data_IF_294679439610
#
_entry.id   IF_294679439610
#
_cell.length_a   1.000
_cell.length_b   1.000
_cell.length_c   1.000
_cell.angle_alpha   90.00
_cell.angle_beta   90.00
_cell.angle_gamma   90.00
#
_symmetry.space_group_name_H-M   'P 1'
#
loop_
_entity.id
_entity.type
_entity.pdbx_description
1 polymer ?
#
# COMPACT_ATOMS: atom_id res chain seq x y z
N UNK A 1 11.68 -22.15 5.40
CA UNK A 1 12.92 -20.98 5.16
C UNK A 1 12.79 -21.48 3.84
N UNK A 2 13.41 -19.87 2.97
CA UNK A 2 14.09 -20.04 1.51
C UNK A 2 14.92 -20.67 1.08
N UNK A 3 15.45 -21.69 0.48
CA UNK A 3 16.77 -22.29 0.11
C UNK A 3 17.59 -21.13 -1.02
N UNK A 4 16.95 -19.78 -1.09
CA UNK A 4 18.06 -18.83 -1.48
C UNK A 4 18.73 -18.17 -0.30
N UNK A 5 20.33 -18.25 -1.00
CA UNK A 5 20.92 -17.66 0.32
C UNK A 5 20.95 -16.07 0.06
N UNK A 6 20.35 -15.28 -0.98
CA UNK A 6 20.27 -14.16 -0.18
C UNK A 6 19.23 -13.60 0.29
N UNK A 7 17.88 -14.22 0.13
CA UNK A 7 17.12 -14.27 0.84
C UNK A 7 17.21 -14.42 2.53
N UNK A 8 17.71 -16.07 2.80
CA UNK A 8 18.07 -16.66 4.40
C UNK A 8 19.08 -15.78 4.85
N UNK A 9 19.89 -14.68 4.53
CA UNK A 9 20.80 -14.04 4.67
C UNK A 9 20.28 -12.67 5.33
N UNK A 10 19.23 -12.09 4.08
CA UNK A 10 18.43 -11.08 4.48
C UNK A 10 17.33 -11.06 5.80
N UNK A 11 17.18 -12.72 6.04
CA UNK A 11 15.91 -12.53 6.63
C UNK A 11 16.49 -12.09 7.94
N UNK A 12 15.43 -11.08 8.70
CA UNK A 12 16.50 -10.54 10.20
C UNK A 12 15.08 -10.74 11.30
N UNK A 13 15.10 -11.04 12.32
CA UNK A 13 14.02 -11.17 13.44
C UNK A 13 13.98 -9.86 14.09
N UNK A 14 12.91 -9.09 13.88
CA UNK A 14 12.53 -8.19 15.34
C UNK A 14 10.63 -8.38 15.51
N UNK A 15 10.50 -7.77 16.45
CA UNK A 15 9.61 -7.45 17.46
C UNK A 15 8.22 -6.93 16.32
N UNK A 16 7.15 -7.41 16.66
CA UNK A 16 5.62 -6.82 15.35
C UNK A 16 6.11 -5.45 15.42
N UNK A 17 6.23 -4.92 16.60
CA UNK A 17 6.26 -3.27 17.00
C UNK A 17 7.24 -2.55 16.24
N UNK A 18 8.80 -3.22 16.35
CA UNK A 18 9.71 -2.98 15.39
C UNK A 18 9.74 -2.86 14.00
N UNK A 19 8.88 -4.22 13.49
CA UNK A 19 9.04 -4.23 12.51
C UNK A 19 8.00 -3.44 11.71
N UNK A 20 6.36 -2.63 12.75
CA UNK A 20 5.99 -2.34 11.89
C UNK A 20 6.12 -0.31 12.27
N UNK A 21 6.81 0.07 13.01
CA UNK A 21 7.21 1.13 12.84
C UNK A 21 8.29 1.43 11.96
N UNK A 22 9.70 0.24 11.53
CA UNK A 22 10.37 0.09 10.73
C UNK A 22 9.59 0.67 9.01
N UNK A 23 8.50 -0.05 8.93
CA UNK A 23 7.75 -0.24 7.63
C UNK A 23 7.05 1.09 7.07
N UNK A 24 6.54 1.71 8.18
CA UNK A 24 6.47 2.97 8.35
C UNK A 24 7.02 4.16 7.88
N UNK A 25 8.30 3.88 8.79
CA UNK A 25 9.01 5.26 8.86
C UNK A 25 10.21 5.09 7.29
N UNK A 26 10.29 4.37 7.43
CA UNK A 26 11.46 3.76 6.20
C UNK A 26 10.93 3.73 4.76
N UNK A 27 9.75 2.86 5.03
CA UNK A 27 9.43 2.91 3.61
C UNK A 27 7.88 3.41 3.13
N UNK A 28 6.70 3.92 4.07
CA UNK A 28 5.66 4.42 3.88
C UNK A 28 6.21 5.88 3.31
N UNK A 29 6.39 6.05 4.76
CA UNK A 29 6.58 8.11 4.61
C UNK A 29 8.02 8.43 3.66
N UNK A 30 8.40 7.27 3.18
CA UNK A 30 9.44 8.08 1.86
C UNK A 30 9.46 8.13 0.23
N UNK A 31 7.97 6.92 0.36
CA UNK A 31 7.64 6.55 -0.98
C UNK A 31 6.12 8.01 -1.10
N UNK A 32 6.68 8.25 -2.14
CA UNK A 32 5.71 9.36 -2.95
C UNK A 32 4.56 9.27 -3.07
N UNK A 33 4.04 7.85 -3.37
CA UNK A 33 2.78 7.16 -3.46
C UNK A 33 2.58 5.41 -4.04
N UNK A 34 1.70 5.06 -3.78
CA UNK A 34 1.41 3.68 -4.00
C UNK A 34 1.53 3.07 -5.54
N UNK A 35 1.20 1.91 -5.41
CA UNK A 35 1.00 1.29 -6.76
C UNK A 35 -0.28 0.35 -6.58
N UNK A 36 -1.38 0.74 -6.86
CA UNK A 36 -2.86 -0.67 -6.30
C UNK A 36 -2.36 -1.39 -7.00
N UNK A 37 -2.75 -2.47 -6.91
CA UNK A 37 -2.66 -3.63 -8.75
C UNK A 37 -3.65 -4.42 -8.10
N UNK A 38 -4.50 -4.53 -8.97
CA UNK A 38 -6.04 -5.20 -9.11
C UNK A 38 -5.92 -6.32 -10.57
N UNK A 39 -7.11 -6.84 -10.05
CA UNK A 39 -7.30 -8.68 -11.11
C UNK A 39 -8.61 -7.86 -11.70
N UNK A 40 -8.45 -8.00 -13.17
CA UNK A 40 -9.38 -7.94 -13.67
C UNK A 40 -10.50 -9.19 -14.26
N UNK A 41 -11.40 -9.46 -14.81
CA UNK A 41 -12.52 -10.77 -15.12
C UNK A 41 -11.70 -11.82 -15.87
N UNK A 42 -10.43 -11.18 -16.86
CA UNK A 42 -9.97 -11.91 -17.81
C UNK A 42 -8.42 -12.39 -17.04
N UNK A 43 -8.68 -11.92 -15.99
CA UNK A 43 -6.86 -12.50 -15.23
C UNK A 43 -6.05 -11.37 -15.24
N UNK A 44 -6.44 -10.66 -16.11
CA UNK A 44 -5.09 -9.49 -16.14
C UNK A 44 -4.85 -8.62 -15.27
N UNK A 45 -3.36 -7.98 -14.78
CA UNK A 45 -3.70 -7.43 -13.48
C UNK A 45 -2.83 -5.81 -13.90
N UNK A 46 -3.88 -5.14 -13.65
CA UNK A 46 -3.66 -3.30 -13.58
C UNK A 46 -2.87 -2.91 -12.31
N UNK A 47 -1.93 -1.83 -12.55
CA UNK A 47 -1.15 -1.59 -11.64
C UNK A 47 -1.58 -0.15 -11.83
N UNK A 48 -1.77 0.74 -11.22
CA UNK A 48 -1.86 2.13 -11.14
C UNK A 48 -1.34 3.43 -9.83
N UNK A 49 -0.98 4.22 -10.06
CA UNK A 49 -0.41 5.19 -9.01
C UNK A 49 -1.64 5.75 -7.85
N UNK A 50 -1.51 5.63 -7.07
CA UNK A 50 -2.56 6.45 -6.18
C UNK A 50 -2.09 6.69 -4.78
N UNK A 51 -2.26 7.64 -3.72
CA UNK A 51 -1.80 8.56 -2.59
C UNK A 51 -2.65 7.71 -1.51
N UNK A 52 -2.41 6.61 -0.85
CA UNK A 52 -2.97 7.12 0.58
C UNK A 52 -3.75 7.77 1.29
N UNK A 53 -4.98 8.13 1.01
CA UNK A 53 -5.60 8.94 2.01
C UNK A 53 -5.19 8.87 3.91
N UNK A 54 -5.49 7.44 4.11
CA UNK A 54 -5.02 7.02 5.51
C UNK A 54 -3.92 5.97 4.79
N UNK A 55 -3.24 5.47 6.45
CA UNK A 55 -2.74 4.18 6.63
C UNK A 55 -2.96 3.97 8.09
N UNK A 56 -3.74 4.55 8.58
CA UNK A 56 -3.66 3.99 10.04
C UNK A 56 -4.13 2.68 10.22
N UNK A 57 -3.32 2.13 11.28
CA UNK A 57 -3.45 0.71 11.65
C UNK A 57 -3.00 -0.19 10.68
N UNK A 58 -2.05 0.64 9.50
CA UNK A 58 -1.68 -0.40 8.37
C UNK A 58 -3.31 -0.40 7.54
N UNK A 59 -4.02 0.12 7.75
CA UNK A 59 -5.29 0.08 6.69
C UNK A 59 -5.55 0.94 6.18
N UNK A 60 -4.75 0.62 4.69
CA UNK A 60 -5.03 1.66 3.33
C UNK A 60 -6.61 2.06 3.36
N UNK A 61 -6.56 3.32 3.23
CA UNK A 61 -7.55 4.01 2.65
C UNK A 61 -7.28 4.88 1.24
N UNK A 62 -7.87 4.78 0.19
CA UNK A 62 -7.60 5.31 -1.15
C UNK A 62 -9.13 5.77 -1.62
N UNK A 63 -9.18 7.07 -2.26
CA UNK A 63 -10.59 7.95 -2.67
C UNK A 63 -10.04 7.97 -4.39
N UNK A 64 -11.38 7.52 -4.44
CA UNK A 64 -11.04 7.56 -6.29
C UNK A 64 -12.63 7.80 -6.86
N UNK A 65 -12.43 8.37 -8.12
CA UNK A 65 -14.04 8.42 -9.03
C UNK A 65 -14.16 7.10 -9.44
N UNK A 66 -15.73 6.72 -9.07
CA UNK A 66 -16.00 5.40 -9.67
C UNK A 66 -16.38 4.92 -10.71
N UNK A 67 -16.43 6.43 -11.71
CA UNK A 67 -16.62 5.97 -13.18
C UNK A 67 -15.05 5.36 -13.82
N UNK A 68 -14.26 4.98 -13.03
CA UNK A 68 -13.14 4.15 -13.22
C UNK A 68 -12.50 3.16 -13.32
N UNK A 69 -12.70 2.15 -14.26
CA UNK A 69 -12.47 0.58 -14.72
C UNK A 69 -11.90 -0.02 -13.30
N UNK A 70 -11.07 0.67 -12.33
CA UNK A 70 -10.59 -0.49 -11.12
C UNK A 70 -11.81 -0.68 -10.22
N UNK A 71 -13.18 -0.83 -10.26
CA UNK A 71 -13.70 -0.74 -9.50
C UNK A 71 -14.63 -1.88 -10.16
N UNK A 72 -14.76 -1.96 -11.53
CA UNK A 72 -15.20 -3.70 -12.28
C UNK A 72 -13.87 -4.11 -12.21
N UNK A 73 -13.09 -4.44 -11.99
CA UNK A 73 -11.56 -5.12 -11.41
C UNK A 73 -11.79 -5.81 -9.87
N UNK A 74 -12.57 -4.71 -8.99
CA UNK A 74 -12.95 -4.86 -7.77
C UNK A 74 -13.56 -6.11 -7.12
N UNK A 75 -14.84 -5.67 -8.29
CA UNK A 75 -16.07 -6.26 -7.92
C UNK A 75 -16.46 -7.89 -8.60
N UNK A 76 -15.04 -8.23 -9.41
CA UNK A 76 -14.76 -9.39 -9.87
C UNK A 76 -14.09 -10.14 -8.58
N UNK A 77 -12.96 -9.48 -8.11
CA UNK A 77 -11.96 -9.75 -7.66
C UNK A 77 -11.69 -8.57 -6.40
N UNK A 78 -11.83 -9.25 -5.04
CA UNK A 78 -11.14 -7.96 -3.62
C UNK A 78 -10.02 -8.37 -3.37
N UNK A 79 -8.98 -9.04 -3.96
CA UNK A 79 -7.81 -9.61 -3.73
C UNK A 79 -6.86 -8.35 -4.87
N UNK A 80 -6.03 -7.82 -3.47
CA UNK A 80 -5.32 -6.83 -4.00
C UNK A 80 -3.82 -6.55 -3.66
N UNK A 81 -3.00 -5.94 -4.24
CA UNK A 81 -1.75 -5.35 -3.77
C UNK A 81 -1.10 -3.82 -4.02
N UNK A 82 -0.14 -3.67 -3.00
CA UNK A 82 -0.45 -2.03 -2.71
C UNK A 82 1.42 -2.06 -2.75
N UNK A 83 1.97 -1.66 -3.50
CA UNK A 83 3.34 -1.74 -3.49
C UNK A 83 3.71 -0.19 -3.01
N UNK A 84 4.97 -0.25 -2.51
CA UNK A 84 5.45 1.32 -1.89
C UNK A 84 7.48 0.78 -2.70
N UNK A 85 7.62 2.07 -3.04
CA UNK A 85 8.83 2.08 -3.70
C UNK A 85 9.80 3.48 -3.34
N UNK A 86 10.75 3.16 -2.83
CA UNK A 86 11.58 4.71 -2.84
C UNK A 86 13.16 4.49 -3.92
N UNK A 87 12.95 4.72 -4.72
CA UNK A 87 14.29 4.69 -5.77
C UNK A 87 15.64 5.02 -5.17
N UNK A 88 16.02 5.81 -4.17
CA UNK A 88 16.68 6.69 -3.31
C UNK A 88 17.36 5.92 -2.33
N UNK A 89 16.51 4.68 -1.62
CA UNK A 89 16.94 4.15 -0.70
C UNK A 89 16.94 2.60 -1.20
N UNK A 90 16.03 2.37 -2.14
CA UNK A 90 16.33 1.09 -2.34
C UNK A 90 15.23 0.77 -1.67
N UNK A 91 14.48 1.26 -0.56
CA UNK A 91 13.23 0.44 -0.03
C UNK A 91 12.10 -0.07 -0.50
N UNK A 92 11.17 -1.21 -0.18
CA UNK A 92 10.20 -1.34 -1.05
C UNK A 92 9.35 -2.43 0.42
N UNK A 93 8.10 -1.77 -0.15
CA UNK A 93 6.97 -2.63 0.49
C UNK A 93 5.96 -3.53 -0.26
N UNK A 94 5.51 -4.62 -0.38
CA UNK A 94 4.45 -5.12 -1.11
C UNK A 94 3.22 -6.00 -0.20
N UNK A 95 2.32 -5.02 -0.31
CA UNK A 95 1.35 -5.67 0.82
C UNK A 95 0.14 -6.67 0.11
N UNK A 96 -0.27 -7.20 0.36
CA UNK A 96 -1.23 -8.29 0.15
C UNK A 96 -2.24 -8.15 0.91
N UNK A 97 -3.63 -8.16 0.49
CA UNK A 97 -4.87 -7.97 1.06
C UNK A 97 -6.11 -7.73 0.20
N UNK A 98 -7.02 -7.75 0.85
CA UNK A 98 -8.63 -7.36 0.67
C UNK A 98 -8.89 -6.29 0.83
N UNK A 99 -9.73 -5.82 -0.64
CA UNK A 99 -10.34 -4.40 -0.87
C UNK A 99 -11.62 -4.69 -0.36
N UNK A 100 -12.17 -3.75 0.59
CA UNK A 100 -13.38 -3.42 0.49
C UNK A 100 -13.65 -1.79 0.52
N UNK A 101 -15.03 -2.17 -0.66
CA UNK A 101 -15.30 -0.50 -0.83
C UNK A 101 -16.32 -0.10 0.08
N UNK A 102 -16.17 1.22 0.28
CA UNK A 102 -17.20 1.83 0.94
C UNK A 102 -17.99 3.39 0.41
N UNK A 103 -19.41 2.94 0.74
CA UNK A 103 -20.06 4.35 -0.44
C UNK A 103 -21.25 4.77 0.38
N UNK A 104 -20.80 4.95 1.83
CA UNK A 104 -21.21 6.19 2.70
C UNK A 104 -20.85 6.99 2.79
N UNK A 105 -21.06 8.53 2.25
CA UNK A 105 -20.06 9.96 2.93
C UNK A 105 -19.75 9.81 4.38
N UNK A 106 -20.55 9.49 5.08
CA UNK A 106 -19.78 9.80 6.54
C UNK A 106 -18.63 8.89 6.78
N UNK A 107 -18.63 7.82 6.39
CA UNK A 107 -17.77 7.36 6.31
C UNK A 107 -16.52 7.68 5.35
N UNK A 108 -16.74 8.10 4.37
CA UNK A 108 -15.61 8.71 3.59
C UNK A 108 -15.33 10.45 3.98
N UNK A 109 -16.46 10.97 4.59
CA UNK A 109 -15.92 12.35 4.93
C UNK A 109 -14.86 11.80 5.72
N UNK A 110 -14.19 11.12 7.36
CA UNK A 110 -12.95 11.83 8.01
C UNK A 110 -11.73 11.37 7.05
N UNK A 111 -11.40 10.84 5.46
CA UNK A 111 -10.51 10.62 4.46
C UNK A 111 -10.55 11.53 3.67
N UNK A 112 -11.57 12.68 3.57
CA UNK A 112 -11.90 13.44 2.87
C UNK A 112 -10.36 14.87 2.80
N UNK A 113 -9.79 15.09 1.78
CA UNK A 113 -8.80 16.24 2.15
C UNK A 113 -9.58 16.91 0.39
N UNK A 114 -9.77 18.49 1.14
CA UNK A 114 -10.02 19.77 -0.02
C UNK A 114 -9.57 19.47 -1.32
N UNK A 115 -8.16 18.74 -1.28
CA UNK A 115 -7.26 19.12 -2.37
C UNK A 115 -7.55 17.51 -3.55
N UNK A 116 -8.15 16.61 -3.04
CA UNK A 116 -9.26 15.53 -3.89
C UNK A 116 -9.61 16.39 -5.08
N UNK A 117 -10.65 17.55 -4.69
CA UNK A 117 -11.28 18.02 -5.50
C UNK A 117 -10.86 18.47 -7.14
N UNK A 118 -9.75 18.23 -7.19
CA UNK A 118 -8.71 18.65 -7.97
C UNK A 118 -8.80 17.42 -9.05
N UNK A 119 -9.12 16.03 -8.67
CA UNK A 119 -9.33 14.87 -9.47
C UNK A 119 -10.61 14.73 -9.64
N UNK A 120 -11.77 15.06 -9.04
CA UNK A 120 -13.13 15.25 -9.69
C UNK A 120 -13.25 16.23 -10.04
N UNK A 121 -12.97 17.52 -10.23
CA UNK A 121 -13.15 18.70 -10.79
C UNK A 121 -15.21 19.23 -10.16
N UNK A 122 -15.16 20.38 -10.47
CA UNK A 122 -16.29 20.77 -9.65
C UNK A 122 -17.38 21.11 -11.62
N UNK A 123 -18.48 19.80 -11.57
CA UNK A 123 -19.34 19.71 -12.51
C UNK A 123 -20.65 20.69 -12.32
N UNK A 124 -20.61 21.18 -11.12
CA UNK A 124 -21.69 21.73 -10.98
C UNK A 124 -23.02 20.53 -10.33
N UNK A 125 -24.08 21.17 -9.69
CA UNK A 125 -24.94 20.69 -8.67
C UNK A 125 -24.71 19.39 -7.89
N UNK A 126 -25.05 18.21 -7.97
CA UNK A 126 -24.67 16.80 -7.19
C UNK A 126 -22.89 17.53 -7.61
N UNK A 127 -22.60 17.13 -8.51
CA UNK A 127 -21.24 16.45 -9.25
C UNK A 127 -20.50 18.05 -8.82
N UNK A 128 -20.35 18.52 -7.48
CA UNK A 128 -19.42 19.35 -7.01
C UNK A 128 -18.37 18.91 -6.60
N UNK A 129 -17.48 17.93 -6.60
CA UNK A 129 -15.93 17.69 -5.94
C UNK A 129 -16.06 17.85 -4.64
N UNK A 130 -16.90 17.10 -4.38
CA UNK A 130 -16.63 17.22 -2.33
C UNK A 130 -17.19 15.49 -1.93
N UNK A 131 -16.36 15.14 -0.97
CA UNK A 131 -17.25 13.81 -0.39
C UNK A 131 -18.52 13.53 -0.71
N UNK A 132 -19.49 14.44 -0.60
CA UNK A 132 -21.03 14.32 -1.13
C UNK A 132 -21.49 14.13 -2.69
N UNK A 133 -20.38 14.18 -3.80
CA UNK A 133 -20.78 14.29 -4.61
C UNK A 133 -20.90 12.88 -5.42
N UNK A 134 -21.76 12.95 -6.38
CA UNK A 134 -21.91 11.00 -6.20
C UNK A 134 -20.99 10.38 -7.32
N UNK A 135 -20.59 10.81 -7.74
CA UNK A 135 -18.85 10.15 -8.33
C UNK A 135 -17.92 9.55 -7.09
N UNK A 136 -18.45 10.72 -5.76
CA UNK A 136 -17.58 10.50 -4.56
C UNK A 136 -18.75 9.42 -4.17
N UNK A 137 -20.06 9.68 -3.80
CA UNK A 137 -21.22 9.01 -2.95
C UNK A 137 -22.17 8.15 -4.00
N UNK A 138 -22.91 7.15 -3.52
CA UNK A 138 -23.97 6.27 -4.09
C UNK A 138 -24.97 6.51 -4.51
N UNK A 139 -25.57 6.34 -5.54
CA UNK A 139 -26.91 6.45 -5.70
C UNK A 139 -27.49 5.04 -6.09
N UNK A 140 -28.88 4.90 -5.64
CA UNK A 140 -28.64 2.89 -5.72
C UNK A 140 -29.04 2.68 -7.13
N UNK A 141 -27.93 2.14 -7.92
CA UNK A 141 -28.17 1.00 -8.82
C UNK A 141 -27.30 0.76 -9.16
N UNK A 142 -26.38 -0.40 -7.99
CA UNK A 142 -25.44 -1.03 -8.96
C UNK A 142 -23.71 -0.22 -8.51
N UNK A 143 -23.41 -0.20 -7.62
CA UNK A 143 -22.13 0.15 -7.22
C UNK A 143 -21.17 1.57 -7.20
N UNK A 144 -21.76 2.41 -6.38
CA UNK A 144 -20.66 3.73 -5.70
C UNK A 144 -20.33 3.12 -5.27
N UNK A 145 -18.71 3.30 -5.45
CA UNK A 145 -17.39 2.08 -4.36
C UNK A 145 -16.86 3.17 -4.57
N UNK A 146 -16.49 4.25 -3.48
CA UNK A 146 -15.21 5.14 -3.73
C UNK A 146 -14.44 4.73 -2.36
N UNK A 147 -14.28 4.11 -1.63
CA UNK A 147 -13.32 4.29 -0.82
C UNK A 147 -13.08 2.61 -0.47
N UNK A 148 -11.43 2.68 -1.17
CA UNK A 148 -10.82 1.14 -1.08
C UNK A 148 -10.23 1.27 0.47
N UNK A 149 -11.04 0.53 1.36
CA UNK A 149 -10.09 -0.17 2.34
C UNK A 149 -9.16 -1.24 1.96
N UNK A 150 -7.74 -1.26 1.70
CA UNK A 150 -7.42 -2.36 1.68
C UNK A 150 -6.71 -2.65 3.39
N UNK A 151 -7.09 -4.44 3.94
CA UNK A 151 -6.86 -5.00 5.00
C UNK A 151 -5.41 -5.63 4.58
N UNK A 152 -4.47 -5.50 5.17
CA UNK A 152 -3.39 -6.58 4.71
C UNK A 152 -3.35 -7.94 5.19
N UNK A 153 -3.41 -8.99 4.44
CA UNK A 153 -2.77 -10.27 5.36
C UNK A 153 -1.57 -10.79 5.58
N UNK A 154 -0.71 -9.94 4.69
CA UNK A 154 0.49 -10.10 4.88
C UNK A 154 1.66 -8.52 3.96
N UNK A 155 2.25 -8.33 4.74
CA UNK A 155 3.46 -7.39 4.40
C UNK A 155 4.92 -7.54 3.90
N UNK A 156 5.16 -8.05 3.00
CA UNK A 156 7.19 -8.21 2.53
C UNK A 156 7.38 -6.96 2.61
N UNK A 157 8.38 -6.65 3.30
CA UNK A 157 9.47 -5.27 3.46
C UNK A 157 11.05 -5.23 2.59
N UNK A 158 11.48 -4.58 2.44
CA UNK A 158 13.06 -4.36 2.50
C UNK A 158 13.57 -3.17 2.92
N UNK A 159 14.64 -3.06 3.83
CA UNK A 159 14.94 -2.13 4.40
C UNK A 159 16.84 -1.65 4.50
N UNK A 160 17.13 -0.86 3.42
CA UNK A 160 18.36 -1.27 3.08
C UNK A 160 19.09 -0.45 4.84
N UNK A 161 19.88 -1.30 4.59
CA UNK A 161 21.52 -0.69 5.82
C UNK A 161 22.01 -0.01 5.70
N UNK A 162 22.05 0.17 4.41
CA UNK A 162 23.35 0.87 3.90
C UNK A 162 22.98 1.82 2.99
N UNK A 163 24.31 3.21 2.78
CA UNK A 163 23.94 3.72 1.86
C UNK A 163 23.97 3.27 0.27
N UNK A 164 23.41 3.85 -0.67
CA UNK A 164 23.80 3.41 -2.17
C UNK A 164 24.58 3.85 -2.77
N UNK A 165 25.94 4.18 -2.10
CA UNK A 165 27.32 3.79 -2.38
C UNK A 165 27.75 2.50 -1.79
N UNK A 166 27.54 2.41 -0.87
CA UNK A 166 27.51 1.17 0.12
C UNK A 166 27.11 -0.03 0.01
N UNK A 167 25.61 0.00 -0.76
CA UNK A 167 25.22 -1.20 -1.30
C UNK A 167 26.11 -1.66 -2.71
N UNK A 168 26.24 -0.66 -4.09
CA UNK A 168 27.25 -0.73 -4.80
C UNK A 168 28.24 -1.42 -4.46
N UNK A 169 29.19 -1.12 -3.62
CA UNK A 169 30.36 -1.97 -3.13
C UNK A 169 30.01 -2.84 -1.87
N UNK A 170 28.86 -3.41 -1.60
CA UNK A 170 28.86 -4.64 -0.74
C UNK A 170 28.82 -5.82 -2.07
N UNK A 171 27.87 -5.23 -3.05
CA UNK A 171 27.60 -5.86 -3.85
C UNK A 171 29.17 -6.20 -4.84
N UNK A 172 29.71 -5.71 -5.23
CA UNK A 172 30.93 -5.76 -6.37
C UNK A 172 31.96 -6.69 -4.77
N UNK A 173 32.08 -6.45 -3.31
CA UNK A 173 33.25 -6.89 -2.74
C UNK A 173 32.11 -8.83 -2.78
N UNK A 174 31.18 -8.81 -2.90
CA UNK A 174 30.28 -10.37 -2.76
C UNK A 174 30.75 -10.48 -3.95
N UNK A 175 30.39 -10.26 -5.24
CA UNK A 175 31.12 -10.63 -6.60
C UNK A 175 32.62 -11.49 -6.68
N UNK A 176 33.65 -10.59 -5.76
CA UNK A 176 35.06 -11.00 -6.00
C UNK A 176 34.75 -12.27 -5.07
N UNK A 177 34.34 -12.56 -3.81
CA UNK A 177 34.64 -13.35 -3.08
C UNK A 177 33.55 -14.84 -2.93
N UNK A 178 32.41 -14.05 -4.09
CA UNK A 178 31.61 -15.56 -3.95
C UNK A 178 30.32 -15.41 -2.70
N UNK A 179 30.95 -14.47 -1.70
CA UNK A 179 29.67 -14.62 -0.70
C UNK A 179 28.10 -13.94 -1.06
N UNK A 180 27.52 -14.23 -0.53
CA UNK A 180 26.14 -13.69 -0.62
C UNK A 180 26.49 -12.48 -0.07
N UNK A 181 25.65 -10.95 -0.80
CA UNK A 181 25.67 -9.70 -0.33
C UNK A 181 24.68 -9.33 0.32
N UNK A 182 24.24 -8.77 1.59
CA UNK A 182 23.23 -8.57 2.41
C UNK A 182 23.01 -6.92 2.83
N UNK A 183 22.76 -6.01 1.75
CA UNK A 183 22.70 -4.89 2.06
C UNK A 183 21.73 -4.41 2.68
N UNK A 184 20.58 -5.32 3.33
CA UNK A 184 19.64 -4.96 4.13
C UNK A 184 19.15 -6.17 5.14
N UNK A 185 17.27 -5.65 5.06
CA UNK A 185 16.81 -6.72 5.73
C UNK A 185 15.34 -6.38 5.12
N UNK A 186 15.01 -8.35 4.75
CA UNK A 186 13.80 -8.81 4.65
C UNK A 186 13.06 -8.72 5.27
N UNK A 187 12.13 -8.77 5.72
CA UNK A 187 11.48 -8.63 6.87
C UNK A 187 9.12 -9.24 6.53
N UNK A 188 8.97 -9.74 7.33
CA UNK A 188 7.55 -10.32 7.42
C UNK A 188 6.44 -9.70 8.23
N UNK A 189 5.28 -8.91 7.88
CA UNK A 189 4.55 -8.85 8.66
C UNK A 189 2.88 -9.77 8.56
N UNK A 190 3.10 -10.28 8.81
CA UNK A 190 1.58 -11.21 9.07
C UNK A 190 0.47 -10.39 9.87
N UNK A 191 -0.76 -11.12 9.46
CA UNK A 191 -2.03 -10.58 9.86
C UNK A 191 -2.54 -10.20 11.12
N UNK A 192 -1.22 -11.39 12.13
CA UNK A 192 -1.55 -11.52 13.48
C UNK A 192 -0.85 -10.42 14.23
N UNK A 193 0.15 -9.89 13.58
CA UNK A 193 0.82 -8.93 14.22
C UNK A 193 0.07 -7.31 13.73
N UNK A 194 -0.63 -7.14 12.91
CA UNK A 194 -1.10 -6.34 12.47
C UNK A 194 -2.67 -5.84 13.86
N UNK A 195 -3.08 -6.91 14.35
CA UNK A 195 -3.70 -6.64 15.46
C UNK A 195 -3.06 -5.68 16.70
N UNK A 196 -1.48 -5.84 16.64
CA UNK A 196 -0.67 -5.47 17.63
C UNK A 196 -0.90 -3.28 17.21
N UNK A 197 -0.62 -3.66 15.85
CA UNK A 197 -0.48 -2.28 15.15
C UNK A 197 -1.85 -1.20 15.41
N UNK A 198 -3.06 -1.96 15.29
CA UNK A 198 -4.16 -1.40 16.09
C UNK A 198 -4.47 -0.50 17.17
N UNK A 199 -4.04 -1.82 18.19
CA UNK A 199 -4.07 -1.32 20.00
C UNK A 199 -2.66 0.15 20.49
N UNK A 200 -1.78 -0.47 19.18
CA UNK A 200 -1.27 0.96 19.99
C UNK A 200 -1.21 2.32 19.23
N UNK A 201 -1.92 2.58 18.25
CA UNK A 201 -3.26 3.45 18.11
C UNK A 201 -3.92 4.30 18.62
N UNK A 202 -4.65 3.42 19.40
CA UNK A 202 -5.70 3.52 20.36
C UNK A 202 -5.22 4.34 22.03
N UNK A 203 -4.19 4.60 22.03
CA UNK A 203 -3.52 4.80 23.43
C UNK A 203 -2.58 6.40 23.00
#
# INVERSE_FOLDING_TARGET
>A
MSNDPYTAKAASNASPAEKIKELRDEVIKSSKFAMLTTRSKDGTLHSRAMSPASDKGLVFVFIANNESGKFDDLEHDENVNISFSDASSTNWASVSGKAKTMTDPESIKPFWNPALKAWFGDLGGEKNGTYTDPRVSAIPRLSARIVQEVRPSEINYWVSTRTSIGQVLDVAKSALTGETAAPGHLRTIYGSDLEIAKTSEQK
#
